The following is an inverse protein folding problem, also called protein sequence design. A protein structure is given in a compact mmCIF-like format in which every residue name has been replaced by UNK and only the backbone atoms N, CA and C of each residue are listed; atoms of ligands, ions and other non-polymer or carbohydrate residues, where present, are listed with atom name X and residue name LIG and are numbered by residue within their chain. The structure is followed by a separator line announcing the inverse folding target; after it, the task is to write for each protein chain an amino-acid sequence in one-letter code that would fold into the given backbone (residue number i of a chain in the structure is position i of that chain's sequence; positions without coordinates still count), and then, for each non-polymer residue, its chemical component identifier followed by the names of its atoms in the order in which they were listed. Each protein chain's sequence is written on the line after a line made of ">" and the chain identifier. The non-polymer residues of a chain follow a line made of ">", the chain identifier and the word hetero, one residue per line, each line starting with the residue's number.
data_IF_022947051901
#
_entry.id   IF_022947051901
#
_cell.length_a   1.000
_cell.length_b   1.000
_cell.length_c   1.000
_cell.angle_alpha   90.00
_cell.angle_beta   90.00
_cell.angle_gamma   90.00
#
_symmetry.space_group_name_H-M   'P 1'
#
loop_
_entity.id
_entity.type
_entity.pdbx_description
1 polymer ?
#
# COMPACT_ATOMS: atom_id res chain seq x y z
N UNK A 1 4.63 -37.19 -0.55
CA UNK A 1 3.59 -37.05 -0.24
C UNK A 1 2.75 -35.55 -0.06
N UNK A 2 1.77 -35.21 -0.52
CA UNK A 2 1.27 -33.77 -0.37
C UNK A 2 0.25 -34.01 1.07
N UNK A 3 -0.33 -32.83 1.28
CA UNK A 3 -1.48 -32.37 2.21
C UNK A 3 -2.01 -30.91 1.60
N UNK A 4 -3.28 -31.14 1.83
CA UNK A 4 -4.30 -30.13 1.21
C UNK A 4 -4.38 -29.42 2.69
N UNK A 5 -4.47 -28.25 2.99
CA UNK A 5 -4.65 -27.31 4.00
C UNK A 5 -5.55 -26.29 3.35
N UNK A 6 -6.64 -26.18 4.20
CA UNK A 6 -7.53 -24.94 3.70
C UNK A 6 -7.00 -23.51 4.18
N UNK A 7 -6.44 -22.77 3.10
CA UNK A 7 -6.01 -21.23 3.07
C UNK A 7 -6.50 -20.39 2.57
N UNK A 8 -6.66 -18.96 2.88
CA UNK A 8 -7.22 -17.84 2.57
C UNK A 8 -6.85 -17.45 1.03
N UNK A 9 -7.22 -17.22 0.03
CA UNK A 9 -6.72 -16.50 -1.49
C UNK A 9 -5.17 -15.62 -1.13
N UNK A 10 -5.52 -14.62 -0.44
CA UNK A 10 -4.24 -13.92 0.07
C UNK A 10 -3.35 -14.65 0.74
N UNK A 11 -3.42 -15.52 1.09
CA UNK A 11 -1.85 -16.42 2.02
C UNK A 11 -1.49 -16.98 1.06
N UNK A 12 -2.61 -17.69 -0.20
CA UNK A 12 -2.06 -18.52 -1.52
C UNK A 12 -1.27 -17.55 -2.34
N UNK A 13 -1.57 -16.51 -2.70
CA UNK A 13 -1.13 -15.01 -3.27
C UNK A 13 0.47 -14.85 -2.63
N UNK A 14 0.24 -14.69 -1.54
CA UNK A 14 1.40 -14.37 -0.86
C UNK A 14 2.89 -15.46 -0.86
N UNK A 15 2.25 -16.54 -0.88
CA UNK A 15 3.22 -17.88 -0.73
C UNK A 15 3.71 -17.83 -1.94
N UNK A 16 3.03 -17.27 -3.13
CA UNK A 16 2.91 -17.81 -4.95
C UNK A 16 4.32 -16.66 -4.89
N UNK A 17 4.04 -15.08 -4.72
CA UNK A 17 5.18 -14.03 -4.62
C UNK A 17 6.51 -14.47 -4.02
N UNK A 18 6.30 -15.21 -2.72
CA UNK A 18 7.67 -15.50 -2.02
C UNK A 18 8.49 -16.66 -3.36
N UNK A 19 7.91 -17.70 -4.13
CA UNK A 19 8.43 -18.57 -5.04
C UNK A 19 8.84 -17.87 -5.66
N UNK A 20 8.25 -16.96 -6.18
CA UNK A 20 8.23 -15.96 -7.77
C UNK A 20 9.72 -15.58 -7.58
N UNK A 21 9.86 -15.00 -5.98
CA UNK A 21 11.32 -14.12 -5.81
C UNK A 21 11.98 -15.45 -5.47
N UNK A 22 11.96 -16.20 -4.57
CA UNK A 22 13.11 -17.38 -5.00
C UNK A 22 13.25 -18.01 -6.04
N UNK A 23 12.56 -17.87 -7.30
CA UNK A 23 12.74 -18.68 -8.91
C UNK A 23 13.89 -17.65 -9.27
N UNK A 24 13.85 -16.16 -9.07
CA UNK A 24 14.88 -15.39 -9.56
C UNK A 24 16.11 -15.23 -8.70
N UNK A 25 16.03 -15.50 -7.05
CA UNK A 25 16.96 -15.46 -6.52
C UNK A 25 18.07 -16.42 -6.75
N UNK A 26 17.67 -17.71 -6.73
CA UNK A 26 18.04 -18.79 -6.44
C UNK A 26 19.10 -19.32 -7.59
N UNK A 27 19.93 -19.77 -7.68
CA UNK A 27 20.62 -20.03 -9.12
C UNK A 27 21.59 -21.34 -9.05
N UNK A 28 21.05 -22.32 -7.74
CA UNK A 28 21.24 -23.41 -7.48
C UNK A 28 20.70 -24.92 -7.58
N UNK A 29 20.24 -26.44 -7.52
CA UNK A 29 20.00 -26.72 -7.79
C UNK A 29 18.72 -27.09 -6.65
N UNK A 30 18.63 -26.00 -5.68
CA UNK A 30 17.26 -25.74 -5.26
C UNK A 30 16.09 -25.12 -5.99
N UNK A 31 16.71 -24.26 -7.06
CA UNK A 31 15.38 -23.62 -7.96
C UNK A 31 14.67 -24.52 -8.13
N UNK A 32 15.33 -25.77 -8.78
CA UNK A 32 14.42 -26.74 -9.31
C UNK A 32 12.99 -26.91 -8.50
N UNK A 33 13.12 -27.29 -7.48
CA UNK A 33 11.83 -27.15 -6.53
C UNK A 33 11.54 -26.47 -5.92
N UNK A 34 11.67 -24.93 -6.40
CA UNK A 34 11.14 -23.74 -6.31
C UNK A 34 10.10 -23.58 -7.44
N UNK A 35 10.25 -23.68 -9.15
CA UNK A 35 10.02 -23.69 -9.67
C UNK A 35 8.83 -24.49 -9.92
N UNK A 36 9.02 -26.35 -9.15
CA UNK A 36 8.00 -26.85 -9.56
C UNK A 36 6.64 -26.85 -8.37
N UNK A 37 7.21 -26.04 -7.20
CA UNK A 37 6.08 -25.61 -6.25
C UNK A 37 5.14 -24.39 -6.84
N UNK A 38 6.15 -23.56 -7.09
CA UNK A 38 5.45 -22.22 -8.05
C UNK A 38 4.30 -22.87 -9.18
N UNK A 39 4.77 -23.32 -10.12
CA UNK A 39 4.09 -24.05 -11.12
C UNK A 39 2.90 -24.53 -10.94
N UNK A 40 3.02 -25.35 -9.40
CA UNK A 40 1.97 -25.83 -8.90
C UNK A 40 0.91 -25.29 -8.65
N UNK A 41 0.87 -24.37 -7.64
CA UNK A 41 -0.07 -23.38 -7.03
C UNK A 41 -0.41 -22.22 -8.39
N UNK A 42 0.35 -21.97 -9.52
CA UNK A 42 -0.12 -21.12 -10.18
C UNK A 42 -1.14 -21.32 -11.23
N UNK A 43 -1.52 -22.79 -11.17
CA UNK A 43 -2.46 -23.46 -11.93
C UNK A 43 -3.82 -22.66 -11.06
N UNK A 44 -3.86 -22.77 -9.78
CA UNK A 44 -4.98 -22.60 -9.11
C UNK A 44 -5.25 -20.81 -9.33
N UNK A 45 -4.14 -20.21 -8.75
CA UNK A 45 -4.13 -18.56 -8.18
C UNK A 45 -3.89 -18.15 -9.28
N UNK A 46 -3.93 -18.07 -11.15
CA UNK A 46 -3.72 -17.86 -11.95
C UNK A 46 -5.03 -17.10 -12.17
N UNK A 47 -6.10 -16.92 -12.14
CA UNK A 47 -7.42 -16.71 -12.12
C UNK A 47 -7.90 -15.33 -11.24
N UNK A 48 -7.10 -15.31 -9.95
CA UNK A 48 -6.94 -14.36 -8.95
C UNK A 48 -5.67 -13.11 -9.08
N UNK A 49 -4.78 -13.85 -9.81
CA UNK A 49 -3.55 -12.70 -10.32
C UNK A 49 -4.49 -11.57 -11.25
N UNK A 50 -4.90 -11.93 -11.98
CA UNK A 50 -5.90 -11.36 -13.28
C UNK A 50 -7.15 -10.67 -12.82
N UNK A 51 -7.24 -10.99 -11.56
CA UNK A 51 -8.40 -10.14 -11.00
C UNK A 51 -8.04 -9.39 -9.87
N UNK A 52 -6.63 -9.90 -9.25
CA UNK A 52 -6.07 -8.64 -8.55
C UNK A 52 -4.79 -8.30 -8.96
N UNK A 53 -4.26 -7.80 -10.26
CA UNK A 53 -2.95 -7.50 -10.69
C UNK A 53 -1.75 -6.70 -9.93
N UNK A 54 -2.82 -5.86 -9.47
CA UNK A 54 -2.22 -4.71 -8.80
C UNK A 54 -1.75 -4.67 -7.13
N UNK A 55 -2.77 -5.61 -6.63
CA UNK A 55 -2.58 -6.13 -5.29
C UNK A 55 -1.19 -7.32 -5.28
N UNK A 56 -1.44 -8.20 -6.55
CA UNK A 56 -0.53 -9.29 -6.67
C UNK A 56 1.11 -9.18 -7.02
N UNK A 57 0.96 -7.26 -7.81
CA UNK A 57 2.20 -6.59 -8.07
C UNK A 57 2.95 -6.16 -6.41
N UNK A 58 2.06 -5.59 -5.43
CA UNK A 58 1.98 -4.85 -4.72
C UNK A 58 2.89 -5.65 -3.65
N UNK A 59 2.23 -7.00 -3.34
CA UNK A 59 2.98 -7.87 -2.57
C UNK A 59 3.84 -8.75 -2.76
N UNK A 60 4.30 -8.71 -4.33
CA UNK A 60 5.96 -9.25 -4.39
C UNK A 60 6.35 -8.09 -4.42
N UNK A 61 6.43 -6.50 -4.28
CA UNK A 61 7.28 -6.00 -4.13
C UNK A 61 8.23 -5.55 -2.51
N UNK A 62 6.08 -5.80 -1.38
CA UNK A 62 6.74 -5.74 -0.50
C UNK A 62 7.97 -7.51 -0.10
N UNK A 63 7.37 -8.50 -0.28
CA UNK A 63 7.84 -9.61 -0.21
C UNK A 63 9.74 -9.11 -0.87
N UNK A 64 10.16 -8.92 -1.74
CA UNK A 64 11.24 -8.55 -2.31
C UNK A 64 11.69 -7.29 -1.56
N UNK A 65 11.19 -6.34 -0.91
CA UNK A 65 11.73 -6.03 0.43
C UNK A 65 12.33 -6.32 1.89
N UNK A 66 11.07 -6.70 1.80
CA UNK A 66 12.02 -7.96 3.02
C UNK A 66 12.49 -9.42 2.93
N UNK A 67 12.68 -9.47 1.63
CA UNK A 67 14.43 -10.44 1.42
C UNK A 67 15.30 -9.81 1.35
N UNK A 68 15.63 -8.87 0.27
CA UNK A 68 16.36 -7.27 0.53
C UNK A 68 17.16 -7.15 1.79
N UNK A 69 15.89 -7.00 2.98
CA UNK A 69 16.38 -6.30 4.46
C UNK A 69 17.28 -7.95 5.05
N UNK A 70 16.75 -9.45 4.96
CA UNK A 70 16.90 -10.32 5.39
C UNK A 70 18.68 -10.79 4.73
N UNK A 71 18.62 -10.70 3.51
CA UNK A 71 19.77 -10.64 2.81
C UNK A 71 21.17 -9.55 3.09
N UNK A 72 21.02 -8.46 3.52
CA UNK A 72 21.35 -7.46 4.42
C UNK A 72 21.72 -7.95 5.47
N UNK A 73 21.20 -8.39 6.26
CA UNK A 73 20.80 -9.30 8.29
C UNK A 73 21.83 -10.30 7.65
N UNK A 74 21.72 -10.93 6.91
CA UNK A 74 22.95 -12.13 7.05
C UNK A 74 24.17 -11.95 5.96
N UNK A 75 25.08 -12.87 7.06
CA UNK A 75 26.52 -12.65 6.24
C UNK A 75 27.17 -11.53 6.61
N UNK A 76 27.04 -10.77 7.21
CA UNK A 76 27.32 -9.57 7.04
C UNK A 76 27.86 -8.90 8.67
N UNK A 77 28.99 -8.35 9.22
CA UNK A 77 29.40 -7.55 10.49
C UNK A 77 28.48 -6.21 10.15
N UNK A 78 27.29 -6.08 10.98
CA UNK A 78 26.49 -4.56 11.18
C UNK A 78 26.56 -4.71 12.18
N UNK A 79 26.54 -3.33 12.67
CA UNK A 79 26.33 -3.02 13.92
C UNK A 79 24.83 -3.13 14.56
N UNK A 80 24.91 -2.95 15.86
CA UNK A 80 24.10 -3.53 16.77
C UNK A 80 22.85 -2.58 16.39
N UNK A 81 23.39 -1.08 16.20
CA UNK A 81 22.34 0.11 15.49
C UNK A 81 21.91 -0.49 14.34
N UNK A 82 22.20 -0.47 13.26
CA UNK A 82 21.90 -1.27 12.06
C UNK A 82 21.13 -2.04 12.05
N UNK A 83 21.67 -3.28 12.90
CA UNK A 83 20.27 -4.51 13.27
C UNK A 83 19.12 -3.77 13.59
N UNK A 84 19.00 -3.22 14.62
CA UNK A 84 17.80 -2.72 15.28
C UNK A 84 16.87 -2.17 13.81
N UNK A 85 17.22 -1.06 12.90
CA UNK A 85 17.26 -0.59 12.34
C UNK A 85 16.57 -1.62 11.54
N UNK A 86 17.16 -2.47 10.70
CA UNK A 86 16.38 -3.20 9.64
C UNK A 86 15.44 -4.28 9.98
N UNK A 87 15.38 -4.37 11.48
CA UNK A 87 14.42 -5.49 12.17
C UNK A 87 13.27 -4.22 12.19
N UNK A 88 13.69 -3.11 12.87
CA UNK A 88 12.01 -2.29 12.62
C UNK A 88 11.36 -2.58 11.10
N UNK A 89 11.86 -2.08 10.50
CA UNK A 89 12.02 -2.04 8.68
C UNK A 89 10.83 -3.33 8.51
N UNK A 90 11.62 -4.51 8.55
CA UNK A 90 10.95 -5.71 8.35
C UNK A 90 9.41 -5.93 9.21
N UNK A 91 9.70 -5.19 10.62
CA UNK A 91 8.32 -5.09 11.21
C UNK A 91 7.36 -4.47 10.07
N UNK A 92 7.54 -3.45 9.47
CA UNK A 92 6.98 -2.45 8.89
C UNK A 92 6.21 -2.98 7.75
N UNK A 93 7.41 -3.69 7.33
CA UNK A 93 7.14 -4.44 5.98
C UNK A 93 5.70 -5.77 5.76
N UNK A 94 5.93 -6.44 7.52
CA UNK A 94 5.17 -7.60 7.42
C UNK A 94 3.80 -6.77 7.90
N UNK A 95 3.74 -5.81 8.47
CA UNK A 95 2.55 -5.29 8.67
C UNK A 95 1.55 -4.57 7.55
N UNK A 96 2.78 -3.85 6.50
CA UNK A 96 2.23 -3.84 5.14
C UNK A 96 1.69 -4.71 3.86
N UNK A 97 2.47 -5.84 4.26
CA UNK A 97 2.10 -7.69 3.76
C UNK A 97 1.04 -8.08 4.21
N UNK A 98 0.96 -7.60 5.69
CA UNK A 98 -1.06 -8.10 5.97
C UNK A 98 -1.96 -7.58 5.75
N UNK A 99 -1.78 -6.23 5.26
CA UNK A 99 -2.70 -5.19 4.81
C UNK A 99 -3.31 -5.85 3.48
N UNK A 100 -2.06 -5.71 2.63
CA UNK A 100 -2.33 -6.24 1.37
C UNK A 100 -3.22 -7.56 1.00
N UNK A 101 -2.95 -8.63 1.97
CA UNK A 101 -3.54 -10.02 2.23
C UNK A 101 -4.91 -9.75 2.33
N UNK A 102 -5.21 -9.13 3.50
CA UNK A 102 -6.39 -8.31 4.45
C UNK A 102 -7.36 -7.91 3.14
N UNK A 103 -6.57 -7.05 2.58
CA UNK A 103 -7.59 -6.77 1.36
C UNK A 103 -8.10 -7.67 0.09
N UNK A 104 -7.12 -8.40 -0.37
CA UNK A 104 -7.92 -9.38 -1.17
C UNK A 104 -8.88 -10.53 -0.59
N UNK A 105 -8.79 -10.48 0.64
CA UNK A 105 -9.44 -11.46 1.55
C UNK A 105 -10.90 -10.83 1.67
N UNK A 106 -11.12 -9.75 1.84
CA UNK A 106 -11.84 -8.66 2.26
C UNK A 106 -13.04 -8.56 0.86
N UNK A 107 -11.75 -8.15 0.09
CA UNK A 107 -12.64 -7.94 -2.04
C UNK A 107 -13.48 -9.49 -2.25
N UNK A 108 -12.87 -10.28 -1.89
CA UNK A 108 -13.45 -12.19 -1.71
C UNK A 108 -14.40 -12.77 -0.90
N UNK A 109 -14.51 -12.05 0.34
CA UNK A 109 -15.19 -12.63 1.18
C UNK A 109 -14.86 -13.26 2.23
N UNK A 110 -13.66 -13.75 2.14
CA UNK A 110 -12.71 -14.72 2.62
C UNK A 110 -13.58 -15.04 3.79
N UNK A 111 -14.21 -16.33 3.98
CA UNK A 111 -14.13 -16.85 5.77
C UNK A 111 -12.94 -16.98 6.43
N UNK A 112 -11.81 -17.52 5.62
CA UNK A 112 -10.38 -17.30 6.68
C UNK A 112 -9.49 -16.04 6.28
N UNK A 113 -9.09 -15.58 7.80
CA UNK A 113 -8.64 -14.14 7.84
C UNK A 113 -7.45 -14.10 8.83
N UNK A 114 -6.54 -13.80 8.49
CA UNK A 114 -5.19 -13.50 9.63
C UNK A 114 -5.63 -12.14 10.63
N UNK A 115 -5.71 -12.25 11.44
CA UNK A 115 -6.22 -11.48 12.95
C UNK A 115 -4.95 -10.90 12.95
N UNK A 116 -4.57 -9.43 13.15
CA UNK A 116 -3.18 -9.12 14.37
C UNK A 116 -4.18 -8.10 15.87
N UNK A 117 -3.62 -8.90 16.86
CA UNK A 117 -3.49 -8.48 18.31
C UNK A 117 -3.52 -6.99 18.37
N UNK A 118 -3.26 -5.79 17.56
CA UNK A 118 -2.68 -5.00 17.83
C UNK A 118 -4.03 -3.66 17.25
N UNK A 119 -3.93 -2.64 18.07
CA UNK A 119 -4.68 -1.55 17.69
C UNK A 119 -4.52 -0.99 15.94
N UNK A 120 -5.75 -0.66 15.05
CA UNK A 120 -5.80 -0.41 14.00
C UNK A 120 -5.73 1.06 13.64
N UNK A 121 -4.54 0.85 12.61
CA UNK A 121 -4.22 2.33 12.44
C UNK A 121 -4.68 2.94 11.27
N UNK A 122 -5.22 3.80 11.40
CA UNK A 122 -5.85 5.06 10.49
C UNK A 122 -5.14 6.27 9.79
N UNK A 123 -5.04 6.98 8.57
CA UNK A 123 -4.79 8.01 8.19
C UNK A 123 -5.91 9.10 7.60
N UNK A 124 -5.35 9.91 7.61
CA UNK A 124 -6.48 11.35 7.27
C UNK A 124 -5.90 11.94 6.19
N UNK A 125 -6.05 11.89 4.86
CA UNK A 125 -5.22 12.84 4.06
C UNK A 125 -6.42 13.50 3.52
N UNK A 126 -5.38 14.58 2.79
CA UNK A 126 -6.08 15.81 2.48
C UNK A 126 -5.20 16.51 1.48
N UNK A 127 -5.43 16.89 0.53
CA UNK A 127 -4.66 17.82 -0.11
C UNK A 127 -5.29 19.09 -1.30
N UNK A 128 -4.94 19.47 -2.44
CA UNK A 128 -5.57 20.27 -3.18
C UNK A 128 -6.80 19.09 -3.85
N UNK A 129 -8.33 19.79 -3.97
CA UNK A 129 -9.76 19.14 -4.31
C UNK A 129 -9.57 19.25 -5.80
N UNK A 130 -9.09 19.49 -6.76
CA UNK A 130 -8.91 19.76 -8.28
C UNK A 130 -9.10 18.20 -7.87
N UNK A 131 -9.97 17.50 -9.29
CA UNK A 131 -9.83 16.40 -9.98
C UNK A 131 -8.61 16.22 -10.42
N UNK A 132 -7.85 16.87 -11.01
CA UNK A 132 -6.49 17.10 -11.40
C UNK A 132 -5.76 16.10 -10.18
N UNK A 133 -5.53 16.99 -9.19
CA UNK A 133 -4.73 17.18 -8.04
C UNK A 133 -4.78 15.66 -7.53
N UNK A 134 -6.53 15.25 -7.35
CA UNK A 134 -6.32 13.97 -6.81
C UNK A 134 -6.02 12.29 -7.89
N UNK A 135 -5.86 12.94 -8.77
CA UNK A 135 -5.21 12.22 -10.01
C UNK A 135 -3.58 11.76 -9.26
N UNK A 136 -2.86 12.90 -9.34
CA UNK A 136 -1.71 13.37 -9.28
C UNK A 136 -1.56 12.69 -7.71
N UNK A 137 -2.30 12.77 -6.82
CA UNK A 137 -1.89 12.49 -5.21
C UNK A 137 -2.48 10.60 -5.34
N UNK A 138 -3.05 9.91 -6.65
CA UNK A 138 -3.17 8.66 -6.27
C UNK A 138 -2.28 7.83 -5.60
N UNK A 139 -1.17 7.89 -6.30
CA UNK A 139 0.07 7.03 -5.82
C UNK A 139 -0.13 7.09 -4.34
N UNK A 140 0.43 8.54 -3.61
CA UNK A 140 0.48 8.30 -2.51
C UNK A 140 -0.79 7.85 -1.57
N UNK A 141 -1.51 8.08 -1.96
CA UNK A 141 -3.13 7.49 -0.82
C UNK A 141 -2.84 6.35 -1.24
N UNK A 142 -3.05 5.55 -2.30
CA UNK A 142 -3.00 3.97 -2.32
C UNK A 142 -1.36 3.40 -2.11
N UNK A 143 -0.15 4.05 -1.63
CA UNK A 143 1.13 3.55 -0.50
C UNK A 143 0.73 3.27 0.93
N UNK A 144 -0.51 5.03 1.28
CA UNK A 144 -0.56 5.02 2.30
C UNK A 144 -1.74 3.66 2.78
N UNK A 145 -2.30 3.46 1.78
CA UNK A 145 -2.91 2.32 2.19
C UNK A 145 -2.71 0.99 2.21
N UNK A 146 -1.42 1.04 1.78
CA UNK A 146 -0.62 -0.36 2.54
C UNK A 146 -0.51 -0.36 3.47
N UNK A 147 0.07 1.15 4.61
CA UNK A 147 0.52 1.31 5.50
C UNK A 147 -0.65 1.31 6.97
N UNK A 148 -1.94 1.72 6.04
CA UNK A 148 -2.46 1.71 7.25
C UNK A 148 -4.13 0.83 7.15
N UNK A 149 -4.84 0.57 8.10
CA UNK A 149 -5.38 0.33 7.65
C UNK A 149 -7.03 0.67 7.46
N UNK A 150 -7.25 2.18 7.89
CA UNK A 150 -8.25 2.65 6.66
C UNK A 150 -7.43 3.96 6.41
N UNK A 151 -8.03 4.84 5.31
CA UNK A 151 -7.47 5.96 4.69
C UNK A 151 -8.87 6.47 4.06
N UNK A 152 -8.61 7.93 5.63
CA UNK A 152 -9.66 8.70 4.76
C UNK A 152 -9.31 9.45 3.93
N UNK A 153 -9.76 10.14 2.85
CA UNK A 153 -9.29 10.78 1.69
C UNK A 153 -10.58 11.99 1.28
N UNK A 154 -9.81 12.75 1.71
CA UNK A 154 -11.02 14.45 1.56
C UNK A 154 -11.16 14.76 0.03
N UNK A 155 -12.25 15.02 -0.65
CA UNK A 155 -12.71 15.04 -2.15
C UNK A 155 -14.08 15.75 -2.11
N UNK A 156 -14.10 16.90 -3.12
CA UNK A 156 -15.32 17.49 -3.70
C UNK A 156 -16.29 16.87 -4.08
N UNK A 157 -17.30 16.86 -3.39
CA UNK A 157 -18.72 16.30 -3.54
C UNK A 157 -19.32 15.90 -5.16
N UNK A 158 -18.42 17.21 -6.24
CA UNK A 158 -18.84 17.36 -7.73
C UNK A 158 -17.57 16.48 -8.62
N UNK A 159 -16.91 15.59 -7.90
CA UNK A 159 -16.08 14.96 -7.81
C UNK A 159 -16.48 13.61 -7.42
N UNK A 160 -16.63 13.29 -6.59
CA UNK A 160 -17.40 12.18 -5.78
C UNK A 160 -16.96 10.50 -6.47
N UNK A 161 -18.17 10.77 -7.48
CA UNK A 161 -18.12 9.13 -8.27
C UNK A 161 -16.82 8.83 -9.23
N UNK A 162 -15.81 9.96 -9.43
CA UNK A 162 -14.95 9.63 -10.06
C UNK A 162 -13.70 9.65 -9.25
N UNK A 163 -13.76 9.69 -8.11
CA UNK A 163 -12.81 9.48 -7.21
C UNK A 163 -13.05 8.30 -6.47
N UNK A 164 -14.24 7.73 -6.44
CA UNK A 164 -14.97 6.47 -6.14
C UNK A 164 -14.32 5.59 -7.02
N UNK A 165 -14.75 5.78 -8.27
CA UNK A 165 -13.74 4.84 -9.42
C UNK A 165 -12.35 4.85 -9.79
N UNK A 166 -11.95 5.91 -9.11
CA UNK A 166 -10.17 5.94 -9.01
C UNK A 166 -9.90 4.67 -7.76
N UNK A 167 -10.51 4.54 -6.70
CA UNK A 167 -10.29 2.98 -5.45
C UNK A 167 -11.49 2.50 -5.05
N UNK A 168 -11.83 1.68 -6.54
CA UNK A 168 -12.91 1.10 -6.53
C UNK A 168 -12.87 -0.44 -6.24
N UNK A 169 -11.60 -0.61 -6.16
CA UNK A 169 -10.67 -1.94 -5.46
C UNK A 169 -10.02 -1.80 -4.15
N UNK A 170 -10.18 -0.98 -3.37
CA UNK A 170 -9.54 -0.80 -2.31
C UNK A 170 -10.71 -0.25 -1.48
N UNK A 171 -10.91 -1.17 -0.66
CA UNK A 171 -12.13 -0.91 0.48
C UNK A 171 -11.81 -0.31 2.25
N UNK A 172 -10.33 -0.03 1.89
CA UNK A 172 -9.79 0.37 3.32
C UNK A 172 -10.09 2.30 3.03
N UNK A 173 -10.48 2.87 1.13
CA UNK A 173 -9.64 4.14 1.24
C UNK A 173 -11.28 4.29 1.30
N UNK A 174 -11.76 5.35 2.31
CA UNK A 174 -12.88 5.90 2.28
C UNK A 174 -12.75 7.26 1.77
N UNK A 175 -13.80 7.23 1.35
CA UNK A 175 -13.92 9.16 0.60
C UNK A 175 -14.84 9.75 2.21
N UNK A 176 -14.29 10.97 2.12
CA UNK A 176 -15.02 12.00 2.52
C UNK A 176 -15.51 13.66 1.75
N UNK A 177 -16.84 13.09 1.43
CA UNK A 177 -17.07 14.37 0.49
C UNK A 177 -17.49 15.78 1.14
N UNK A 178 -16.69 17.04 0.99
CA UNK A 178 -17.10 18.12 1.06
C UNK A 178 -17.63 19.09 -0.07
N UNK A 179 -18.48 20.13 0.45
CA UNK A 179 -19.05 21.11 -0.42
C UNK A 179 -17.83 21.84 -1.01
N UNK A 180 -17.39 22.83 -0.38
CA UNK A 180 -16.34 23.44 -0.97
C UNK A 180 -14.88 23.38 -0.51
N UNK A 181 -13.57 23.77 -0.83
CA UNK A 181 -12.11 24.18 0.00
C UNK A 181 -12.02 24.49 1.07
N UNK A 182 -13.00 26.01 1.72
CA UNK A 182 -13.23 26.58 2.49
C UNK A 182 -13.21 25.56 4.00
N UNK A 183 -14.16 24.63 4.46
CA UNK A 183 -14.31 23.66 5.02
C UNK A 183 -12.69 22.96 5.42
N UNK A 184 -11.85 23.04 4.36
CA UNK A 184 -10.09 22.19 4.82
C UNK A 184 -9.52 23.71 5.49
N UNK A 185 -9.91 24.63 5.28
CA UNK A 185 -9.34 26.26 5.82
C UNK A 185 -8.78 25.78 6.98
N UNK A 186 -9.57 25.73 8.22
CA UNK A 186 -9.44 25.49 9.50
C UNK A 186 -8.30 24.26 9.79
N UNK A 187 -8.05 22.99 8.81
CA UNK A 187 -7.13 21.84 8.90
C UNK A 187 -5.69 22.94 8.39
N UNK A 188 -5.58 23.41 7.63
CA UNK A 188 -4.33 24.19 7.11
C UNK A 188 -3.84 25.30 8.01
N UNK A 189 -4.45 26.06 9.02
CA UNK A 189 -3.98 26.64 9.68
C UNK A 189 -3.82 26.02 11.48
N UNK A 190 -4.31 24.69 11.66
CA UNK A 190 -4.13 23.85 12.73
C UNK A 190 -2.90 23.01 12.85
N UNK A 191 -2.15 22.92 13.78
CA UNK A 191 -0.82 22.39 13.97
C UNK A 191 -1.48 20.75 14.08
N UNK A 192 -0.68 20.24 13.40
CA UNK A 192 -0.95 18.94 12.82
C UNK A 192 -1.02 17.75 14.02
N UNK A 193 -0.65 18.17 15.50
CA UNK A 193 -0.55 17.38 16.24
C UNK A 193 -2.05 17.13 17.12
N UNK A 194 -2.46 18.46 16.86
CA UNK A 194 -3.91 19.31 17.75
C UNK A 194 -4.57 18.06 16.60
N UNK A 195 -5.17 18.00 15.48
CA UNK A 195 -5.51 17.42 14.36
C UNK A 195 -5.67 16.16 15.01
N UNK A 196 -4.76 15.75 14.70
CA UNK A 196 -4.21 14.17 14.79
C UNK A 196 -4.58 13.53 16.32
N UNK A 197 -4.46 14.06 17.69
CA UNK A 197 -5.19 14.01 18.49
C UNK A 197 -7.13 14.00 18.61
N UNK A 198 -7.49 15.02 18.17
CA UNK A 198 -8.54 14.87 17.68
C UNK A 198 -9.58 13.81 16.82
N UNK A 199 -8.88 13.61 16.06
CA UNK A 199 -9.52 12.47 14.95
C UNK A 199 -8.86 11.16 15.24
N UNK A 200 -7.99 10.96 16.34
CA UNK A 200 -7.25 9.75 16.58
C UNK A 200 -7.03 9.29 15.47
N UNK A 201 -5.88 9.72 14.46
CA UNK A 201 -5.68 9.55 12.94
C UNK A 201 -4.37 10.13 12.81
N UNK A 202 -3.44 9.63 11.88
CA UNK A 202 -2.47 10.41 11.67
C UNK A 202 -2.87 11.12 10.10
N UNK A 203 -2.00 12.53 10.09
CA UNK A 203 -2.46 12.95 9.36
C UNK A 203 -1.24 13.46 8.26
N UNK A 204 -2.17 13.54 7.01
CA UNK A 204 -1.22 13.48 5.81
C UNK A 204 -2.00 14.82 5.29
N UNK A 205 -1.51 15.92 4.93
CA UNK A 205 -1.59 17.28 3.95
C UNK A 205 -0.63 17.11 3.14
N UNK A 206 -0.51 17.76 2.09
CA UNK A 206 -0.16 18.11 1.14
C UNK A 206 -0.84 19.48 -0.12
N UNK A 207 0.32 19.67 -0.64
CA UNK A 207 0.26 20.80 -1.80
C UNK A 207 0.37 22.38 -1.19
N UNK A 208 0.37 21.90 0.84
CA UNK A 208 -0.27 23.81 1.13
C UNK A 208 1.39 23.89 2.30
N UNK A 209 1.98 23.26 1.62
CA UNK A 209 3.58 23.56 2.98
C UNK A 209 4.50 23.61 1.65
N UNK A 210 4.57 24.06 0.11
CA UNK A 210 5.87 24.18 -0.33
C UNK A 210 5.95 25.13 -0.82
N UNK A 211 6.38 26.05 -0.60
CA UNK A 211 6.99 27.94 -1.11
C UNK A 211 7.61 27.39 -2.29
N UNK A 212 6.63 28.15 -3.19
CA UNK A 212 7.12 28.42 -4.19
C UNK A 212 7.86 27.50 -5.14
N UNK A 213 6.85 26.23 -5.58
CA UNK A 213 7.20 24.98 -6.72
C UNK A 213 6.76 25.91 -7.93
N UNK A 214 8.10 25.00 -8.70
CA UNK A 214 8.58 25.45 -10.59
C UNK A 214 6.87 24.67 -10.43
N UNK A 215 6.51 25.47 -11.58
CA UNK A 215 5.09 25.19 -12.27
C UNK A 215 5.38 23.67 -12.77
N UNK A 216 6.11 22.86 -13.20
CA UNK A 216 6.40 21.69 -13.73
C UNK A 216 6.77 20.42 -12.89
N UNK A 217 7.39 20.93 -10.90
CA UNK A 217 7.53 20.26 -10.16
C UNK A 217 6.26 20.22 -9.62
N UNK A 218 4.95 21.18 -9.41
CA UNK A 218 3.98 21.44 -8.98
C UNK A 218 3.56 19.77 -8.35
N UNK A 219 3.34 18.54 -8.92
CA UNK A 219 2.47 17.47 -8.28
C UNK A 219 3.81 16.78 -7.72
N UNK A 220 4.84 16.85 -7.99
CA UNK A 220 5.95 16.28 -7.15
C UNK A 220 6.05 16.80 -5.71
N UNK A 221 5.73 18.02 -5.64
CA UNK A 221 5.94 18.59 -3.82
C UNK A 221 4.94 17.86 -3.37
N UNK A 222 3.64 17.32 -3.43
CA UNK A 222 2.75 16.83 -3.12
C UNK A 222 3.42 16.05 -2.13
N UNK A 223 4.21 14.92 -2.55
CA UNK A 223 5.28 13.76 -2.33
C UNK A 223 5.96 14.31 -1.29
N UNK A 224 7.04 15.46 -1.64
CA UNK A 224 7.87 16.17 -0.57
C UNK A 224 7.57 16.39 0.59
N UNK A 225 5.75 17.30 0.47
CA UNK A 225 5.14 17.73 1.69
C UNK A 225 5.03 16.40 2.63
N UNK A 226 4.87 15.40 1.86
CA UNK A 226 4.48 13.80 2.34
C UNK A 226 5.61 13.44 3.17
N UNK A 227 6.90 13.83 3.19
CA UNK A 227 7.73 13.06 3.06
C UNK A 227 8.19 11.86 1.93
N UNK A 228 7.29 11.57 1.51
CA UNK A 228 6.83 10.06 0.36
C UNK A 228 8.46 10.54 -0.35
N UNK A 229 8.85 9.27 -1.29
CA UNK A 229 9.81 9.01 -2.17
C UNK A 229 9.04 9.58 -3.54
N UNK A 230 9.53 10.23 -4.41
CA UNK A 230 9.23 10.92 -5.44
C UNK A 230 8.42 9.77 -6.73
N UNK A 231 9.25 8.92 -6.57
CA UNK A 231 9.04 7.53 -7.14
C UNK A 231 7.62 6.90 -6.92
N UNK A 232 6.80 6.71 -5.76
CA UNK A 232 5.98 6.29 -5.21
C UNK A 232 4.86 7.14 -6.04
N UNK A 233 4.61 7.99 -6.92
CA UNK A 233 3.63 8.27 -7.60
C UNK A 233 3.71 7.74 -8.98
N UNK A 234 4.38 7.02 -9.57
CA UNK A 234 4.34 5.87 -10.72
C UNK A 234 4.57 4.85 -10.10
N UNK A 235 5.23 4.09 -9.10
CA UNK A 235 5.09 3.09 -8.79
C UNK A 235 3.56 2.56 -8.03
N UNK A 236 2.99 3.19 -7.31
CA UNK A 236 1.76 3.30 -7.14
C UNK A 236 0.65 3.65 -7.45
N UNK A 237 0.87 4.26 -8.21
CA UNK A 237 -0.40 5.16 -9.25
C UNK A 237 -0.97 3.56 -10.12
N UNK A 238 -2.56 3.31 -9.61
CA UNK A 238 -3.28 2.46 -10.13
C UNK A 238 -4.84 3.22 -10.23
N UNK A 239 -5.10 3.16 -11.34
CA UNK A 239 -6.60 3.19 -11.52
C UNK A 239 -7.36 1.71 -11.86
N UNK A 240 -8.36 1.50 -11.26
CA UNK A 240 -9.23 0.00 -11.89
C UNK A 240 -9.84 0.35 -13.07
N UNK A 241 -9.71 -0.40 -13.93
CA UNK A 241 -10.17 -0.44 -15.14
C UNK A 241 -11.51 -1.20 -15.17
N UNK A 242 -12.85 -0.55 -15.17
CA UNK A 242 -13.92 -0.35 -14.89
C UNK A 242 -14.36 -1.01 -16.93
N UNK A 243 -14.74 -2.40 -17.29
CA UNK A 243 -15.37 -2.97 -18.13
C UNK A 243 -16.47 -1.84 -18.36
N UNK A 244 -16.70 -0.95 -19.35
CA UNK A 244 -17.80 -0.09 -19.48
C UNK A 244 -18.36 -0.92 -20.38
#
# INVERSE_FOLDING_TARGET
>A
MSVTLPVSVGEALDKLTILDIKCDKIQDERRADCVLERDTLLKDLKSYIDQFPWHYKILKEVNLTIWNLQDNFHGKDITEIRAGQICTEILKENDRRFRVKAKINNLLSSKLREQKGYAKKKAFFYGHLGLGDMFWMCGAVRYLATCYDQVVVVCKNKYLRNVQQMYADDPTIILFPIVDDYIIQPFQSAAKPNIESNLGMTVYACGYHTTNPRIYEFPLSFYDDLKLDRSIRTEYFYVPTTDV
#
